data_IF_504930497410
#
_entry.id   IF_504930497410
#
_cell.length_a   1.000
_cell.length_b   1.000
_cell.length_c   1.000
_cell.angle_alpha   90.00
_cell.angle_beta   90.00
_cell.angle_gamma   90.00
#
_symmetry.space_group_name_H-M   'P 1'
#
loop_
_entity.id
_entity.type
_entity.pdbx_description
1 polymer ?
#
# COMPACT_ATOMS: atom_id res chain seq x y z
N UNK A 1 38.96 1.64 2.96
CA UNK A 1 38.07 2.57 3.47
C UNK A 1 36.65 2.66 2.02
N UNK A 2 35.96 1.82 2.30
CA UNK A 2 34.71 1.45 0.98
C UNK A 2 33.88 1.67 1.87
N UNK A 3 33.03 3.11 1.51
CA UNK A 3 31.53 3.36 2.10
C UNK A 3 30.34 2.56 1.71
N UNK A 4 30.23 1.43 2.27
CA UNK A 4 28.66 0.93 2.18
C UNK A 4 27.47 1.83 2.52
N UNK A 5 26.69 1.95 1.41
CA UNK A 5 25.73 2.83 1.25
C UNK A 5 24.83 2.31 2.51
N UNK A 6 24.14 3.32 3.17
CA UNK A 6 23.48 3.34 4.14
C UNK A 6 21.98 3.03 3.54
N UNK A 7 21.78 1.44 3.39
CA UNK A 7 20.32 1.50 2.86
C UNK A 7 19.37 1.54 4.17
N UNK A 8 19.29 2.83 4.60
CA UNK A 8 18.21 3.34 5.59
C UNK A 8 16.82 2.90 4.51
N UNK A 9 16.39 1.81 5.39
CA UNK A 9 14.85 1.37 4.89
C UNK A 9 14.08 2.97 5.64
N UNK A 10 13.50 3.35 4.88
CA UNK A 10 12.96 4.87 5.14
C UNK A 10 11.71 4.21 5.21
N UNK A 11 11.41 3.84 6.44
CA UNK A 11 10.19 3.43 6.72
C UNK A 11 8.69 4.64 6.38
N UNK A 12 8.69 4.49 5.12
CA UNK A 12 7.45 4.61 4.26
C UNK A 12 6.36 4.33 5.09
N UNK A 13 5.50 4.78 6.05
CA UNK A 13 4.94 4.85 7.10
C UNK A 13 3.13 4.64 6.33
N UNK A 14 3.40 5.41 4.69
CA UNK A 14 1.89 5.53 3.97
C UNK A 14 2.21 3.93 3.28
N UNK A 15 3.35 2.92 3.28
CA UNK A 15 3.20 1.64 2.42
C UNK A 15 3.31 0.39 3.88
N UNK A 16 2.25 0.30 4.22
CA UNK A 16 2.05 -0.67 5.05
C UNK A 16 1.97 -1.86 4.51
N UNK A 17 1.61 -2.15 3.25
CA UNK A 17 1.81 -3.60 2.83
C UNK A 17 3.00 -4.13 2.33
N UNK A 18 4.57 -3.47 3.10
CA UNK A 18 5.60 -4.18 2.74
C UNK A 18 6.16 -4.55 3.61
N UNK A 19 5.27 -4.42 5.21
CA UNK A 19 5.57 -5.28 6.23
C UNK A 19 5.18 -6.47 5.82
N UNK A 20 5.78 -7.69 6.53
CA UNK A 20 5.22 -9.15 7.25
C UNK A 20 4.29 -9.31 7.67
N UNK A 21 3.71 -9.85 7.12
CA UNK A 21 2.21 -10.69 7.50
C UNK A 21 2.21 -12.23 7.89
N UNK A 22 1.32 -12.76 8.57
CA UNK A 22 0.93 -14.39 8.99
C UNK A 22 1.25 -15.13 7.68
N UNK A 23 1.03 -14.82 6.25
CA UNK A 23 1.02 -15.49 5.07
C UNK A 23 2.58 -15.48 4.53
N UNK A 24 3.03 -13.88 4.56
CA UNK A 24 4.50 -13.54 4.10
C UNK A 24 5.63 -13.39 4.90
N UNK A 25 5.80 -14.10 6.05
CA UNK A 25 6.99 -14.01 7.19
C UNK A 25 8.05 -15.27 6.44
N UNK A 26 8.87 -14.85 5.67
CA UNK A 26 10.20 -15.47 5.23
C UNK A 26 10.56 -16.18 6.88
N UNK A 27 10.81 -17.28 6.71
CA UNK A 27 11.42 -18.46 7.85
C UNK A 27 12.65 -17.73 8.55
N UNK A 28 13.57 -17.25 7.96
CA UNK A 28 14.87 -16.64 8.49
C UNK A 28 14.98 -15.22 7.76
N UNK A 29 15.03 -13.90 8.60
CA UNK A 29 15.88 -12.83 8.07
C UNK A 29 16.29 -12.37 7.28
N UNK A 30 16.05 -11.47 6.42
CA UNK A 30 16.93 -11.50 5.59
C UNK A 30 18.79 -11.44 5.08
N UNK A 31 19.03 -10.97 6.61
CA UNK A 31 20.51 -11.04 6.78
C UNK A 31 20.93 -11.92 8.58
N UNK A 32 21.97 -13.12 8.51
CA UNK A 32 22.00 -13.47 9.94
C UNK A 32 22.11 -11.90 10.88
N UNK A 33 21.33 -12.15 12.23
CA UNK A 33 21.27 -11.16 13.41
C UNK A 33 20.28 -10.38 13.18
N UNK A 34 19.50 -10.13 11.47
CA UNK A 34 18.46 -9.12 11.79
C UNK A 34 17.43 -10.08 12.16
N UNK A 35 15.93 -9.26 12.35
CA UNK A 35 14.79 -9.80 12.66
C UNK A 35 13.48 -9.13 11.81
N UNK A 36 12.26 -9.13 11.67
CA UNK A 36 11.44 -8.86 11.06
C UNK A 36 10.24 -8.11 12.12
N UNK A 37 10.07 -6.87 11.76
CA UNK A 37 8.99 -5.77 11.94
C UNK A 37 7.90 -6.39 12.32
N UNK A 38 6.60 -7.57 12.93
CA UNK A 38 5.65 -7.55 12.59
C UNK A 38 4.83 -6.40 13.29
N UNK A 39 3.58 -6.01 12.62
CA UNK A 39 2.48 -5.00 13.26
C UNK A 39 1.27 -6.15 13.69
N UNK A 40 0.74 -5.49 14.69
CA UNK A 40 -0.70 -6.35 14.84
C UNK A 40 -1.45 -5.95 15.92
N UNK A 41 -2.62 -5.69 16.60
CA UNK A 41 -3.92 -5.46 16.78
C UNK A 41 -4.16 -6.71 17.68
N UNK A 42 -3.75 -5.88 19.12
CA UNK A 42 -4.75 -6.91 20.50
C UNK A 42 -5.77 -6.73 20.28
N UNK A 43 -6.76 -8.45 19.92
CA UNK A 43 -8.07 -8.36 19.90
C UNK A 43 -8.40 -9.32 20.98
N UNK A 44 -7.68 -10.13 21.57
CA UNK A 44 -8.31 -10.48 22.63
C UNK A 44 -6.90 -10.69 24.07
N UNK A 45 -7.28 -10.87 25.10
CA UNK A 45 -6.39 -11.00 26.19
C UNK A 45 -6.88 -12.28 27.18
N UNK A 46 -5.69 -13.24 26.49
CA UNK A 46 -5.66 -15.08 27.63
C UNK A 46 -4.57 -14.58 28.16
N UNK A 47 -4.37 -13.79 28.60
CA UNK A 47 -3.51 -13.61 30.30
C UNK A 47 -4.22 -14.56 31.33
N UNK A 48 -3.27 -15.57 31.93
CA UNK A 48 -3.77 -16.39 32.84
C UNK A 48 -2.60 -16.29 33.92
N UNK A 49 -1.92 -16.85 34.11
CA UNK A 49 0.00 -17.21 34.74
C UNK A 49 0.91 -16.25 34.31
N UNK A 50 0.71 -15.70 32.86
CA UNK A 50 1.33 -15.12 32.39
C UNK A 50 0.27 -14.01 31.44
N UNK A 51 0.85 -13.01 30.42
CA UNK A 51 0.44 -12.16 29.59
C UNK A 51 0.14 -12.82 28.45
N UNK A 52 -0.13 -13.25 27.95
CA UNK A 52 -0.97 -13.48 26.49
C UNK A 52 -1.75 -12.65 25.76
N UNK A 53 -1.40 -12.31 24.46
CA UNK A 53 -2.73 -11.27 24.06
C UNK A 53 -2.98 -11.89 22.73
N UNK A 54 -3.83 -12.36 22.18
CA UNK A 54 -4.67 -12.76 20.83
C UNK A 54 -4.28 -11.21 20.19
N UNK A 55 -3.60 -11.72 19.07
CA UNK A 55 -2.78 -10.35 18.02
C UNK A 55 -3.58 -10.45 16.49
N UNK A 56 -3.92 -9.93 16.32
CA UNK A 56 -4.77 -9.67 14.46
C UNK A 56 -3.96 -8.97 13.95
N UNK A 57 -3.31 -9.55 12.54
CA UNK A 57 -2.27 -8.56 11.80
C UNK A 57 -3.44 -8.23 10.90
N UNK A 58 -2.67 -7.37 9.50
CA UNK A 58 -3.39 -7.28 8.86
C UNK A 58 -4.06 -7.95 7.46
N UNK A 59 -3.83 -9.13 8.05
CA UNK A 59 -4.55 -9.65 6.32
C UNK A 59 -5.84 -10.87 7.91
N UNK A 60 -6.20 -9.99 8.86
CA UNK A 60 -7.03 -11.00 9.45
C UNK A 60 -6.66 -12.17 10.50
N UNK A 61 -5.23 -12.60 10.01
CA UNK A 61 -4.82 -13.78 10.85
C UNK A 61 -4.59 -13.46 12.12
N UNK A 62 -4.78 -14.16 13.26
CA UNK A 62 -4.47 -13.91 14.73
C UNK A 62 -3.49 -15.07 15.56
N UNK A 63 -2.33 -14.46 16.08
CA UNK A 63 -1.44 -15.84 16.13
C UNK A 63 -1.24 -15.18 17.63
N UNK A 64 -0.74 -16.00 19.24
CA UNK A 64 -0.45 -15.27 20.50
C UNK A 64 1.08 -14.59 20.26
N UNK A 65 0.96 -13.77 21.03
CA UNK A 65 1.77 -13.16 21.21
C UNK A 65 2.17 -12.97 23.27
N UNK A 66 3.38 -13.57 23.97
CA UNK A 66 3.39 -14.25 25.37
C UNK A 66 5.01 -13.55 25.70
N UNK A 67 4.51 -13.13 27.05
CA UNK A 67 5.65 -12.16 27.22
C UNK A 67 6.19 -13.15 28.07
N UNK A 68 7.93 -13.51 28.10
CA UNK A 68 8.60 -14.29 28.99
C UNK A 68 9.41 -13.39 29.54
N UNK A 69 9.76 -12.47 29.49
CA UNK A 69 10.56 -11.31 30.08
C UNK A 69 10.97 -11.91 31.55
N UNK A 70 12.01 -11.11 32.32
CA UNK A 70 11.79 -11.01 33.71
C UNK A 70 10.69 -10.48 34.37
N UNK A 71 10.08 -9.86 34.06
CA UNK A 71 8.96 -9.06 34.70
C UNK A 71 7.64 -8.79 33.75
N UNK A 72 7.01 -10.08 33.55
CA UNK A 72 6.07 -9.86 32.08
C UNK A 72 4.92 -8.84 32.60
N UNK A 73 4.28 -9.26 33.51
CA UNK A 73 3.25 -8.32 34.15
C UNK A 73 3.37 -6.40 34.28
N UNK A 74 4.47 -6.64 34.21
CA UNK A 74 5.00 -5.05 34.39
C UNK A 74 5.61 -4.72 32.62
N UNK A 75 5.87 -5.45 31.92
CA UNK A 75 6.14 -5.15 30.88
C UNK A 75 4.74 -4.80 29.71
N UNK A 76 4.25 -6.00 30.05
CA UNK A 76 2.47 -6.12 29.42
C UNK A 76 1.98 -5.24 30.15
N UNK A 77 1.63 -4.25 31.01
CA UNK A 77 0.70 -3.68 31.77
C UNK A 77 0.05 -2.43 31.08
N UNK A 78 0.48 -2.24 30.40
CA UNK A 78 -0.01 -1.40 29.41
C UNK A 78 -0.36 -1.46 28.01
N UNK A 79 -0.32 -2.83 27.70
CA UNK A 79 -1.00 -3.91 26.70
C UNK A 79 -2.47 -4.11 26.67
N UNK A 80 -3.41 -3.47 25.89
CA UNK A 80 -4.40 -3.98 26.32
C UNK A 80 -5.43 -4.17 25.14
N UNK A 81 -6.95 -4.81 24.88
CA UNK A 81 -7.47 -5.01 23.40
C UNK A 81 -7.50 -3.41 22.82
N UNK A 82 -7.22 -3.50 21.46
CA UNK A 82 -7.54 -2.20 20.92
C UNK A 82 -6.16 -1.58 20.42
N UNK A 83 -5.01 -2.08 20.93
CA UNK A 83 -3.59 -1.41 20.92
C UNK A 83 -2.78 -2.40 19.89
N UNK A 84 -1.72 -1.42 18.90
CA UNK A 84 -1.51 -1.95 18.19
C UNK A 84 0.02 -1.90 18.26
N UNK A 85 0.42 -3.59 18.54
CA UNK A 85 1.85 -3.88 18.69
C UNK A 85 3.19 -4.21 17.66
N UNK A 86 3.80 -3.59 18.09
CA UNK A 86 5.12 -3.58 16.96
C UNK A 86 6.32 -4.47 17.45
N UNK A 87 6.55 -5.82 16.87
CA UNK A 87 7.37 -6.26 17.54
C UNK A 87 8.76 -6.36 16.36
N UNK A 88 10.04 -5.48 17.11
CA UNK A 88 11.25 -5.36 16.10
C UNK A 88 12.47 -6.78 16.34
N UNK A 89 11.80 -7.85 17.07
CA UNK A 89 12.43 -8.99 17.00
C UNK A 89 11.89 -10.39 16.82
N UNK A 90 10.88 -9.85 16.10
CA UNK A 90 9.37 -11.12 15.73
C UNK A 90 10.27 -12.43 14.93
N UNK A 91 10.50 -13.81 15.60
CA UNK A 91 11.07 -14.21 15.43
C UNK A 91 9.92 -15.52 15.84
N UNK A 92 9.10 -16.22 15.31
CA UNK A 92 7.97 -17.47 15.57
C UNK A 92 8.69 -18.46 16.49
N UNK A 93 7.49 -18.55 17.68
CA UNK A 93 8.03 -19.39 18.58
C UNK A 93 6.92 -20.91 18.23
N UNK A 94 6.82 -21.94 18.69
CA UNK A 94 5.56 -22.85 18.93
C UNK A 94 5.44 -23.49 20.47
N UNK A 95 4.12 -23.03 20.70
CA UNK A 95 3.76 -23.03 22.21
C UNK A 95 3.54 -24.12 22.43
N UNK A 96 3.62 -24.47 23.68
CA UNK A 96 2.82 -25.85 23.59
C UNK A 96 1.66 -26.79 23.87
N UNK A 97 0.64 -25.66 23.25
CA UNK A 97 -0.92 -26.03 23.11
C UNK A 97 -0.65 -26.36 21.36
N UNK A 98 -0.02 -26.41 20.61
CA UNK A 98 0.67 -26.72 18.98
C UNK A 98 0.51 -24.98 18.86
N UNK A 99 0.01 -24.08 19.05
CA UNK A 99 0.02 -22.70 18.61
C UNK A 99 1.10 -22.35 17.78
N UNK A 100 1.25 -21.20 17.15
CA UNK A 100 2.78 -20.37 16.81
C UNK A 100 2.36 -19.27 16.78
N UNK A 101 3.39 -17.95 17.69
CA UNK A 101 3.28 -16.93 17.40
C UNK A 101 4.68 -16.30 17.92
N UNK A 102 4.36 -15.32 18.85
CA UNK A 102 5.70 -14.91 19.33
C UNK A 102 6.12 -14.69 20.92
N UNK A 103 7.17 -14.67 21.31
CA UNK A 103 7.75 -14.79 22.48
C UNK A 103 8.44 -13.94 23.00
N UNK A 104 7.94 -12.88 23.82
CA UNK A 104 8.50 -11.57 23.95
C UNK A 104 9.50 -12.31 25.08
N UNK A 105 10.98 -12.20 24.68
CA UNK A 105 11.92 -12.28 26.18
C UNK A 105 12.98 -11.07 26.15
N UNK A 106 12.79 -9.96 25.49
CA UNK A 106 13.39 -8.93 25.77
C UNK A 106 12.16 -7.76 25.77
N UNK A 107 11.88 -6.96 26.72
CA UNK A 107 10.88 -5.98 26.64
C UNK A 107 11.36 -4.75 26.06
N UNK A 108 12.35 -4.67 24.88
CA UNK A 108 13.24 -3.55 24.55
C UNK A 108 12.49 -3.99 22.79
N UNK A 109 11.89 -5.13 22.64
CA UNK A 109 11.61 -5.37 21.33
C UNK A 109 10.23 -5.45 20.97
N UNK A 110 9.56 -4.87 22.02
CA UNK A 110 8.21 -4.72 21.45
C UNK A 110 7.35 -3.32 22.00
N UNK A 111 6.78 -2.85 21.21
CA UNK A 111 6.52 -1.42 21.49
C UNK A 111 4.97 -1.42 21.11
N UNK A 112 4.28 -0.44 21.69
CA UNK A 112 2.93 -0.42 21.61
C UNK A 112 2.46 0.82 21.31
N UNK A 113 1.30 1.28 20.41
CA UNK A 113 0.58 2.65 19.86
C UNK A 113 -0.79 2.20 20.44
N UNK A 114 -1.26 3.58 21.64
CA UNK A 114 -2.49 3.23 21.65
C UNK A 114 -3.17 5.00 21.34
N UNK A 115 -4.77 5.08 21.35
CA UNK A 115 -5.22 6.51 21.51
C UNK A 115 -4.26 7.80 22.25
N UNK A 116 -4.28 7.34 23.43
CA UNK A 116 -2.91 7.75 24.45
C UNK A 116 -1.26 7.71 24.34
N UNK A 117 -1.19 6.67 24.05
CA UNK A 117 0.25 6.86 23.52
C UNK A 117 1.15 6.54 22.24
N UNK A 118 1.38 7.84 21.54
CA UNK A 118 1.86 7.32 20.32
C UNK A 118 0.44 7.62 19.40
N UNK A 119 -0.36 8.85 19.52
CA UNK A 119 -1.88 8.70 19.41
C UNK A 119 -1.67 8.51 17.23
N UNK A 120 -0.81 9.61 16.97
CA UNK A 120 -0.96 9.62 15.54
C UNK A 120 -0.53 8.60 14.56
N UNK A 121 0.31 7.83 15.35
CA UNK A 121 1.14 7.18 14.87
C UNK A 121 -0.26 5.26 14.94
N UNK A 122 -1.08 5.12 15.90
CA UNK A 122 -2.00 4.37 16.05
C UNK A 122 -2.80 4.74 15.17
N UNK A 123 -3.46 6.27 15.19
CA UNK A 123 -4.33 6.88 14.05
C UNK A 123 -4.13 6.06 12.53
N UNK A 124 -2.44 6.06 12.09
CA UNK A 124 -2.21 5.65 11.07
C UNK A 124 -2.54 4.18 10.67
N UNK A 125 -1.64 3.70 11.51
CA UNK A 125 -1.86 2.41 11.93
C UNK A 125 -3.47 1.57 11.45
N UNK A 126 -4.52 2.03 12.03
CA UNK A 126 -5.29 1.94 11.94
C UNK A 126 -6.01 2.24 10.44
N UNK A 127 -5.41 3.21 10.02
CA UNK A 127 -5.92 3.62 8.45
C UNK A 127 -5.76 2.40 7.83
N UNK A 128 -4.13 2.21 7.61
CA UNK A 128 -3.69 1.17 7.23
C UNK A 128 -4.21 -0.14 7.08
N UNK A 129 -4.47 -0.48 8.36
CA UNK A 129 -5.48 -1.73 8.53
C UNK A 129 -6.80 -1.81 7.92
N UNK A 130 -7.82 -0.60 8.09
CA UNK A 130 -8.69 -0.56 7.35
C UNK A 130 -8.13 -0.40 5.56
N UNK A 131 -7.11 0.04 5.05
CA UNK A 131 -7.13 -0.20 3.10
C UNK A 131 -6.52 -1.44 2.59
N UNK A 132 -6.05 -2.29 3.41
CA UNK A 132 -5.77 -3.69 3.25
C UNK A 132 -7.13 -4.25 3.33
N UNK A 133 -7.77 -4.03 5.13
CA UNK A 133 -8.93 -4.84 4.54
C UNK A 133 -9.86 -4.90 3.40
N UNK A 134 -10.10 -3.35 3.12
CA UNK A 134 -10.64 -2.88 1.05
C UNK A 134 -10.14 -3.54 0.60
N UNK A 135 -9.03 -3.65 0.43
CA UNK A 135 -8.32 -4.42 -0.58
C UNK A 135 -8.48 -6.20 -0.70
N UNK A 136 -8.76 -6.51 0.51
CA UNK A 136 -8.74 -8.13 0.73
C UNK A 136 -10.45 -8.39 0.70
N UNK A 137 -11.30 -6.60 0.19
CA UNK A 137 -12.66 -7.16 0.48
C UNK A 137 -13.38 -8.27 1.60
N UNK A 138 -12.96 -7.83 3.11
CA UNK A 138 -12.88 -7.69 4.03
C UNK A 138 -14.10 -7.03 4.62
N UNK A 139 -13.91 -5.98 4.02
CA UNK A 139 -14.69 -4.81 4.55
C UNK A 139 -15.77 -4.78 3.90
N UNK A 140 -17.38 -5.17 3.72
CA UNK A 140 -18.74 -5.36 3.07
C UNK A 140 -19.79 -4.10 3.71
N UNK A 141 -19.85 -3.14 4.20
CA UNK A 141 -20.39 -2.87 4.77
C UNK A 141 -20.49 -1.27 5.21
N UNK A 142 -21.12 -0.14 4.54
CA UNK A 142 -21.09 0.84 5.33
C UNK A 142 -20.80 1.69 6.48
N UNK A 143 -21.50 0.55 7.31
CA UNK A 143 -21.71 0.91 8.96
C UNK A 143 -19.35 -0.02 9.65
N UNK A 144 -19.38 -0.97 9.13
CA UNK A 144 -18.09 -1.40 9.11
C UNK A 144 -16.92 -0.64 8.81
N UNK A 145 -17.08 0.16 7.55
CA UNK A 145 -16.30 0.79 6.62
C UNK A 145 -15.96 2.49 7.49
N UNK A 146 -17.16 2.69 8.04
CA UNK A 146 -17.43 3.83 9.14
C UNK A 146 -16.60 3.83 10.81
N UNK A 147 -16.99 2.52 10.95
CA UNK A 147 -16.14 2.43 12.47
C UNK A 147 -14.48 1.94 12.41
N UNK A 148 -14.40 1.46 11.31
CA UNK A 148 -12.87 1.32 10.66
C UNK A 148 -12.20 2.56 11.29
N UNK A 149 -12.75 4.19 10.43
CA UNK A 149 -12.50 5.11 10.29
C UNK A 149 -12.42 6.11 11.31
N UNK A 150 -13.29 5.35 12.33
CA UNK A 150 -13.76 6.12 13.87
C UNK A 150 -12.70 7.03 14.29
N UNK A 151 -12.34 5.69 14.75
CA UNK A 151 -10.92 6.19 15.78
C UNK A 151 -10.39 6.65 15.07
N UNK A 152 -9.26 6.55 13.78
CA UNK A 152 -8.38 7.31 13.46
C UNK A 152 -8.80 8.46 13.17
N UNK A 153 -9.83 9.20 12.43
CA UNK A 153 -10.35 10.34 12.30
C UNK A 153 -10.51 11.28 13.80
N UNK A 154 -11.03 10.36 15.15
CA UNK A 154 -10.84 10.83 16.38
C UNK A 154 -9.71 11.78 16.39
N UNK A 155 -8.78 10.64 16.57
CA UNK A 155 -7.59 10.97 16.87
C UNK A 155 -7.09 12.29 15.73
N UNK A 156 -6.83 11.87 14.78
CA UNK A 156 -6.16 13.26 13.73
C UNK A 156 -6.98 14.77 14.05
N UNK A 157 -8.26 14.39 14.45
CA UNK A 157 -8.89 15.96 14.64
C UNK A 157 -8.55 16.26 15.96
N UNK A 158 -8.65 15.56 17.21
CA UNK A 158 -8.26 15.81 18.43
C UNK A 158 -6.84 16.38 18.62
N UNK A 159 -6.08 15.68 17.90
CA UNK A 159 -4.63 15.73 17.94
C UNK A 159 -4.24 17.37 16.64
N UNK A 160 -4.94 17.48 15.92
CA UNK A 160 -5.08 18.91 14.92
C UNK A 160 -3.89 18.62 13.91
N UNK A 161 -3.65 16.91 14.12
CA UNK A 161 -3.07 16.20 12.68
C UNK A 161 -3.86 16.43 10.88
N UNK A 162 -3.99 17.12 11.02
CA UNK A 162 -5.13 17.05 9.60
C UNK A 162 -4.47 16.54 8.45
N UNK A 163 -3.24 16.82 8.61
CA UNK A 163 -2.46 15.67 7.49
C UNK A 163 -2.77 14.17 7.50
N UNK A 164 -3.80 13.46 8.40
CA UNK A 164 -4.40 12.18 8.87
C UNK A 164 -5.48 12.09 7.74
N UNK A 165 -6.40 13.44 8.19
CA UNK A 165 -7.66 12.79 7.79
C UNK A 165 -7.93 12.59 6.00
N UNK A 166 -7.27 13.22 4.96
CA UNK A 166 -7.39 12.76 3.82
C UNK A 166 -6.88 11.46 3.72
N UNK A 167 -5.73 10.31 4.55
CA UNK A 167 -5.73 9.18 4.31
C UNK A 167 -7.14 8.44 5.01
N UNK A 168 -7.67 8.86 5.72
CA UNK A 168 -8.90 8.11 5.89
C UNK A 168 -9.99 8.19 4.90
N UNK A 169 -10.11 9.67 4.13
CA UNK A 169 -10.72 9.55 2.91
C UNK A 169 -11.17 8.72 1.82
N UNK A 170 -9.42 8.47 1.69
CA UNK A 170 -8.31 8.03 0.53
C UNK A 170 -9.38 6.54 0.96
N UNK A 171 -9.14 5.81 2.07
CA UNK A 171 -9.56 4.19 1.94
C UNK A 171 -11.07 4.53 1.77
N UNK A 172 -11.81 5.22 2.13
CA UNK A 172 -13.03 5.44 2.17
C UNK A 172 -13.34 5.35 0.57
N UNK A 173 -12.90 6.17 -0.11
CA UNK A 173 -12.61 6.23 -1.39
C UNK A 173 -12.58 5.01 -2.34
N UNK A 174 -11.17 4.70 -1.88
CA UNK A 174 -10.78 3.16 -2.33
C UNK A 174 -12.25 1.87 -2.02
N UNK A 175 -12.56 1.95 -0.85
CA UNK A 175 -13.76 1.29 -0.57
C UNK A 175 -15.46 1.26 -1.40
N UNK A 176 -15.35 2.59 -1.83
CA UNK A 176 -16.66 3.29 -2.76
C UNK A 176 -16.87 2.83 -3.68
N UNK A 177 -15.11 2.56 -4.30
CA UNK A 177 -14.85 1.73 -6.05
C UNK A 177 -15.01 0.79 -6.07
N UNK A 178 -14.70 0.03 -4.76
CA UNK A 178 -14.59 -1.59 -4.87
C UNK A 178 -16.14 -1.76 -4.60
N UNK A 179 -16.75 -1.28 -4.21
CA UNK A 179 -18.55 -1.22 -4.13
C UNK A 179 -19.35 -0.66 -5.38
N UNK A 180 -18.50 -0.57 -6.23
CA UNK A 180 -19.24 0.35 -7.35
C UNK A 180 -19.23 1.40 -7.60
N UNK A 181 -19.34 2.08 -6.50
CA UNK A 181 -19.98 3.45 -5.67
C UNK A 181 -18.98 4.44 -6.88
N UNK A 182 -18.55 4.14 -7.75
CA UNK A 182 -17.47 5.24 -8.24
C UNK A 182 -17.47 7.00 -8.64
N UNK A 183 -18.96 7.05 -8.67
CA UNK A 183 -19.19 8.51 -8.66
C UNK A 183 -19.07 9.40 -6.98
N UNK A 184 -19.19 8.52 -6.20
CA UNK A 184 -19.28 8.96 -5.02
C UNK A 184 -17.46 9.16 -4.66
N UNK A 185 -17.45 8.31 -4.88
CA UNK A 185 -15.23 8.42 -4.78
C UNK A 185 -15.00 9.92 -5.40
N UNK A 186 -15.47 9.86 -6.82
CA UNK A 186 -14.97 10.99 -7.49
C UNK A 186 -15.51 12.16 -7.06
N UNK A 187 -16.70 12.79 -6.24
CA UNK A 187 -17.13 13.99 -5.77
C UNK A 187 -16.32 13.94 -4.44
N UNK A 188 -15.75 13.11 -3.47
CA UNK A 188 -15.08 13.12 -2.55
C UNK A 188 -13.51 13.62 -2.79
N UNK A 189 -13.10 12.89 -4.17
CA UNK A 189 -11.89 13.55 -4.30
C UNK A 189 -11.74 14.83 -4.73
N UNK A 190 -12.77 14.93 -5.85
CA UNK A 190 -12.77 16.81 -6.30
C UNK A 190 -13.25 17.46 -5.25
N UNK A 191 -13.73 17.07 -4.29
CA UNK A 191 -13.40 18.47 -2.98
C UNK A 191 -12.53 18.30 -2.04
N UNK A 192 -11.88 17.36 -2.28
CA UNK A 192 -10.59 17.11 -1.71
C UNK A 192 -9.55 18.22 -2.49
N UNK A 193 -9.65 18.30 -3.70
CA UNK A 193 -8.95 19.30 -4.75
C UNK A 193 -9.38 20.29 -4.33
N UNK A 194 -10.59 20.45 -4.15
CA UNK A 194 -10.88 21.81 -3.71
C UNK A 194 -10.26 22.54 -2.70
N UNK A 195 -10.71 21.67 -1.45
CA UNK A 195 -9.89 21.98 0.27
C UNK A 195 -8.66 22.35 -0.01
N UNK A 196 -7.61 21.19 -0.45
CA UNK A 196 -6.27 21.35 -1.01
C UNK A 196 -5.29 22.06 -1.49
N UNK A 197 -6.23 23.23 -2.50
CA UNK A 197 -5.39 23.98 -3.13
C UNK A 197 -4.57 24.81 -2.43
N UNK A 198 -3.36 25.33 -2.62
CA UNK A 198 -2.40 26.18 -1.88
C UNK A 198 -1.89 25.21 -0.13
N UNK A 199 -2.29 24.33 -0.28
CA UNK A 199 -1.98 23.12 0.63
C UNK A 199 -0.83 22.18 0.23
N UNK A 200 -0.53 20.87 1.26
CA UNK A 200 0.67 20.26 0.76
C UNK A 200 0.86 19.78 -0.36
N UNK A 201 1.51 19.97 -1.13
CA UNK A 201 1.88 19.40 -2.52
C UNK A 201 1.61 18.19 -2.93
N UNK A 202 2.42 17.36 -2.07
CA UNK A 202 1.78 15.55 -2.32
C UNK A 202 0.79 15.55 -1.76
N UNK A 203 0.27 16.00 -0.96
CA UNK A 203 -1.60 14.86 -0.82
C UNK A 203 -2.91 15.50 -1.91
N UNK A 204 -1.96 16.88 -2.48
CA UNK A 204 -3.23 17.34 -3.63
C UNK A 204 -2.63 16.82 -4.84
N UNK A 205 -1.54 16.25 -5.28
CA UNK A 205 -0.92 15.31 -6.65
C UNK A 205 -1.66 14.02 -6.57
N UNK A 206 -1.24 13.15 -5.08
CA UNK A 206 -1.96 11.46 -4.74
C UNK A 206 -3.69 11.76 -5.59
N UNK A 207 -4.63 13.26 -5.18
CA UNK A 207 -5.68 12.63 -5.24
C UNK A 207 -5.61 13.47 -6.99
N UNK A 208 -5.52 13.88 -7.47
CA UNK A 208 -5.25 13.97 -9.18
C UNK A 208 -5.22 13.11 -10.09
N UNK A 209 -3.94 12.54 -9.31
CA UNK A 209 -3.56 11.12 -10.08
C UNK A 209 -4.81 10.18 -10.00
N UNK A 210 -5.53 10.33 -9.04
CA UNK A 210 -6.75 9.05 -8.49
C UNK A 210 -7.57 9.49 -9.50
N UNK A 211 -8.36 10.80 -9.10
CA UNK A 211 -9.33 11.20 -10.25
C UNK A 211 -8.89 10.90 -11.86
N UNK A 212 -7.83 11.39 -12.04
CA UNK A 212 -7.30 10.73 -13.43
C UNK A 212 -7.68 9.09 -13.64
N UNK A 213 -6.79 8.46 -12.88
CA UNK A 213 -7.14 6.77 -13.32
C UNK A 213 -8.50 6.63 -13.21
N UNK A 214 -9.41 7.22 -12.10
CA UNK A 214 -10.73 6.66 -12.09
C UNK A 214 -11.99 6.91 -13.13
N UNK A 215 -11.38 8.08 -14.05
CA UNK A 215 -12.39 8.59 -14.88
C UNK A 215 -12.16 8.27 -16.26
N UNK A 216 -11.03 7.55 -16.41
CA UNK A 216 -10.28 7.28 -17.39
C UNK A 216 -11.69 6.10 -18.17
N UNK A 217 -12.18 5.84 -17.73
CA UNK A 217 -13.14 4.61 -17.87
C UNK A 217 -14.34 5.12 -18.31
N UNK A 218 -14.47 6.43 -17.39
CA UNK A 218 -15.90 7.03 -17.19
C UNK A 218 -16.13 8.58 -18.04
N UNK A 219 -15.75 9.53 -17.87
CA UNK A 219 -15.21 10.36 -18.38
C UNK A 219 -13.82 11.17 -19.08
N UNK A 220 -13.43 10.65 -20.37
CA UNK A 220 -12.28 11.44 -20.72
C UNK A 220 -12.34 12.56 -20.97
N UNK A 221 -13.20 14.09 -20.95
CA UNK A 221 -12.97 15.13 -20.57
C UNK A 221 -12.42 15.06 -19.18
N UNK A 222 -13.33 14.53 -18.24
CA UNK A 222 -12.49 14.99 -17.03
C UNK A 222 -10.97 14.28 -16.40
N UNK A 223 -10.79 12.98 -17.41
CA UNK A 223 -9.40 12.49 -17.52
C UNK A 223 -8.70 13.91 -17.92
N UNK A 224 -8.98 14.33 -18.75
CA UNK A 224 -7.96 14.71 -20.15
C UNK A 224 -7.44 15.95 -18.89
N UNK A 225 -8.86 16.70 -18.46
CA UNK A 225 -8.55 17.80 -17.39
C UNK A 225 -7.76 17.71 -16.18
N UNK A 226 -7.60 16.38 -15.52
CA UNK A 226 -7.22 16.22 -14.33
C UNK A 226 -5.59 15.82 -15.16
N UNK A 227 -5.48 14.86 -15.91
CA UNK A 227 -4.16 14.35 -16.64
C UNK A 227 -3.43 15.75 -16.45
N UNK A 228 -3.98 17.24 -17.30
CA UNK A 228 -3.28 18.09 -17.82
C UNK A 228 -2.93 18.94 -16.42
N UNK A 229 -3.78 19.32 -14.99
CA UNK A 229 -3.50 19.61 -13.74
C UNK A 229 -1.97 18.77 -13.17
N UNK A 230 -2.12 17.60 -13.49
CA UNK A 230 -1.35 16.81 -12.90
C UNK A 230 0.12 16.96 -13.84
N UNK A 231 0.27 17.44 -14.85
CA UNK A 231 1.70 17.31 -15.18
C UNK A 231 1.62 19.03 -14.77
N UNK A 232 1.00 19.96 -15.66
CA UNK A 232 1.48 21.90 -15.04
C UNK A 232 1.72 21.74 -13.34
N UNK A 233 1.21 21.00 -12.60
CA UNK A 233 1.45 20.79 -10.95
C UNK A 233 2.93 20.11 -10.92
N UNK A 234 2.82 19.01 -11.57
CA UNK A 234 4.34 18.24 -10.94
C UNK A 234 5.54 19.63 -11.28
N UNK A 235 4.86 19.95 -12.85
CA UNK A 235 6.12 21.09 -13.80
C UNK A 235 6.56 21.70 -12.57
N UNK A 236 5.10 22.74 -12.22
CA UNK A 236 5.52 24.10 -11.55
C UNK A 236 6.25 23.60 -10.16
N UNK A 237 6.10 22.00 -9.31
CA UNK A 237 6.74 21.71 -8.02
C UNK A 237 7.77 21.41 -8.64
N UNK A 238 8.79 21.38 -9.53
CA UNK A 238 9.78 20.38 -10.06
C UNK A 238 9.38 18.96 -9.25
N UNK A 239 8.41 17.98 -9.17
CA UNK A 239 8.27 16.82 -8.36
C UNK A 239 8.17 15.99 -9.83
N UNK A 240 9.64 15.50 -10.12
CA UNK A 240 9.14 13.99 -11.42
C UNK A 240 8.47 12.73 -11.12
N UNK A 241 8.41 12.84 -10.00
CA UNK A 241 6.83 11.23 -9.46
C UNK A 241 5.91 12.01 -10.07
N UNK A 242 5.57 12.84 -10.03
CA UNK A 242 3.91 13.18 -9.94
C UNK A 242 3.83 13.70 -11.64
N UNK A 243 5.62 14.22 -12.49
CA UNK A 243 5.31 14.22 -13.91
C UNK A 243 5.35 13.20 -14.69
N UNK A 244 6.31 12.28 -14.07
CA UNK A 244 5.73 10.65 -14.45
C UNK A 244 4.41 10.09 -14.57
N UNK A 245 4.23 10.01 -13.22
CA UNK A 245 2.70 9.57 -13.30
C UNK A 245 1.81 10.25 -14.26
N UNK A 246 1.74 11.49 -14.38
CA UNK A 246 1.03 12.16 -15.45
C UNK A 246 1.17 12.12 -16.79
N UNK A 247 1.96 11.50 -17.15
CA UNK A 247 3.07 10.92 -18.45
C UNK A 247 2.47 9.54 -19.23
N UNK A 248 2.03 8.53 -17.87
CA UNK A 248 1.48 7.28 -17.63
C UNK A 248 0.14 7.88 -18.30
N UNK A 249 -0.52 8.57 -17.13
CA UNK A 249 -2.14 8.98 -17.43
C UNK A 249 -2.26 9.84 -18.96
N UNK A 250 -1.72 10.50 -19.37
CA UNK A 250 -2.06 10.81 -20.46
C UNK A 250 -1.42 9.73 -21.39
N UNK A 251 -0.73 8.79 -21.64
CA UNK A 251 -0.61 7.77 -22.74
C UNK A 251 -1.60 6.89 -22.64
N UNK A 252 -2.10 6.51 -21.38
CA UNK A 252 -3.26 5.76 -21.24
C UNK A 252 -4.56 6.92 -21.93
N UNK A 253 -4.63 7.98 -22.02
CA UNK A 253 -5.46 9.06 -22.73
C UNK A 253 -5.29 8.67 -24.10
N UNK A 254 -4.32 9.42 -24.74
CA UNK A 254 -4.17 8.62 -26.01
C UNK A 254 -4.09 7.40 -26.83
N UNK A 255 -4.05 6.29 -25.90
CA UNK A 255 -4.59 4.54 -26.23
C UNK A 255 -5.79 4.64 -26.34
N UNK A 256 -6.94 5.26 -25.58
CA UNK A 256 -8.09 5.32 -25.51
C UNK A 256 -8.57 5.70 -26.89
N UNK A 257 -7.54 6.72 -27.26
CA UNK A 257 -7.58 7.47 -29.06
C UNK A 257 -7.66 6.82 -29.88
N UNK A 258 -6.75 5.68 -29.63
CA UNK A 258 -6.19 4.86 -30.61
C UNK A 258 -4.99 5.49 -30.80
N UNK A 259 -3.78 6.39 -30.25
CA UNK A 259 -2.80 6.81 -31.09
C UNK A 259 -1.58 6.31 -30.37
N UNK A 260 -1.18 5.02 -31.05
CA UNK A 260 -0.20 3.75 -29.99
C UNK A 260 1.06 4.22 -30.22
N UNK A 261 1.20 5.74 -31.62
CA UNK A 261 3.01 5.84 -31.22
C UNK A 261 2.94 7.28 -30.18
N UNK A 262 2.09 7.84 -29.44
CA UNK A 262 2.05 9.06 -28.64
C UNK A 262 1.97 8.31 -27.93
N UNK A 263 1.04 7.45 -27.21
CA UNK A 263 0.72 6.53 -25.74
C UNK A 263 2.22 5.78 -26.06
N UNK A 264 2.90 5.10 -26.50
CA UNK A 264 4.27 4.40 -26.54
C UNK A 264 4.99 4.91 -25.82
N UNK A 265 5.34 6.42 -26.69
CA UNK A 265 6.51 7.11 -26.32
C UNK A 265 6.09 7.77 -24.95
N UNK A 266 5.02 8.22 -24.26
CA UNK A 266 4.78 8.71 -22.92
C UNK A 266 4.94 7.42 -22.16
N UNK A 267 4.36 6.39 -22.62
CA UNK A 267 5.00 5.32 -21.44
C UNK A 267 6.11 5.23 -21.44
N UNK A 268 6.91 5.13 -22.61
CA UNK A 268 8.45 5.14 -22.08
C UNK A 268 9.20 6.10 -21.68
N UNK A 269 8.70 7.43 -21.61
CA UNK A 269 8.91 8.34 -20.38
C UNK A 269 8.49 8.44 -19.15
N UNK A 270 7.70 7.82 -19.16
CA UNK A 270 7.22 7.52 -17.84
C UNK A 270 7.93 6.26 -17.23
N UNK A 271 8.32 5.25 -17.93
CA UNK A 271 9.20 4.17 -17.43
C UNK A 271 10.60 4.52 -17.29
N UNK A 272 10.91 5.56 -17.83
CA UNK A 272 12.51 6.29 -17.96
C UNK A 272 12.40 6.39 -16.65
N UNK A 273 11.58 7.35 -16.00
CA UNK A 273 11.27 8.84 -15.04
C UNK A 273 10.85 7.53 -13.24
N UNK A 274 10.37 6.73 -13.61
CA UNK A 274 10.31 5.45 -12.42
C UNK A 274 10.94 4.46 -12.16
N UNK A 275 11.88 4.15 -13.65
CA UNK A 275 13.39 3.57 -12.88
C UNK A 275 14.48 4.64 -12.44
N UNK A 276 14.95 5.23 -12.98
CA UNK A 276 15.44 6.65 -12.50
C UNK A 276 15.26 6.96 -10.78
N UNK A 277 14.00 6.61 -10.35
CA UNK A 277 13.66 6.71 -9.14
C UNK A 277 12.87 5.30 -8.00
N UNK A 278 13.64 4.14 -8.73
CA UNK A 278 13.57 2.93 -8.18
C UNK A 278 11.65 3.26 -7.71
N UNK A 279 10.91 3.43 -8.67
CA UNK A 279 9.65 3.42 -8.30
C UNK A 279 8.80 1.54 -8.85
N UNK A 280 8.89 1.08 -8.36
CA UNK A 280 8.64 -0.19 -9.37
C UNK A 280 6.78 -0.44 -9.52
N UNK A 281 6.49 0.02 -8.89
CA UNK A 281 4.79 0.25 -9.33
C UNK A 281 4.77 0.91 -10.32
N UNK A 282 5.15 1.76 -10.56
CA UNK A 282 5.11 2.85 -11.71
C UNK A 282 6.37 2.22 -13.04
N UNK A 283 6.99 1.62 -12.86
CA UNK A 283 7.71 1.07 -13.96
C UNK A 283 6.93 -0.53 -14.56
N UNK A 284 6.15 -1.01 -13.41
CA UNK A 284 5.33 -2.47 -13.56
C UNK A 284 3.74 -1.99 -14.71
N UNK A 285 3.62 -0.98 -14.01
CA UNK A 285 2.16 -0.39 -14.77
C UNK A 285 2.84 0.06 -16.38
N UNK A 286 3.94 0.95 -16.80
CA UNK A 286 4.51 1.27 -17.92
C UNK A 286 4.64 0.24 -18.45
N UNK A 287 5.40 -0.99 -18.31
CA UNK A 287 5.63 -1.97 -18.42
C UNK A 287 4.71 -2.97 -19.56
N UNK A 288 3.34 -3.07 -18.35
CA UNK A 288 2.08 -3.38 -19.10
C UNK A 288 1.52 -2.62 -20.04
N UNK A 289 1.75 -1.49 -19.70
CA UNK A 289 0.58 -0.60 -21.47
C UNK A 289 1.88 -1.18 -22.45
N UNK A 290 2.91 -1.19 -22.46
CA UNK A 290 4.10 -1.38 -23.45
C UNK A 290 3.63 -2.95 -24.13
N UNK A 291 3.53 -3.52 -23.46
CA UNK A 291 3.15 -5.35 -23.42
C UNK A 291 1.83 -4.95 -24.51
N UNK A 292 1.02 -4.87 -23.88
CA UNK A 292 -0.29 -4.42 -24.65
C UNK A 292 0.01 -4.03 -25.94
N UNK A 293 0.71 -2.77 -26.19
CA UNK A 293 0.92 -2.12 -27.28
C UNK A 293 1.66 -3.22 -28.38
N UNK A 294 3.20 -3.80 -27.83
CA UNK A 294 3.32 -4.43 -28.30
C UNK A 294 2.49 -6.10 -28.73
N UNK A 295 1.63 -6.18 -28.10
CA UNK A 295 1.13 -7.14 -28.54
C UNK A 295 0.22 -6.95 -29.21
N UNK A 296 -0.66 -5.91 -29.47
CA UNK A 296 -1.61 -5.25 -30.82
C UNK A 296 -1.13 -5.05 -32.38
N UNK A 297 0.73 -4.75 -32.08
CA UNK A 297 1.63 -4.81 -33.14
C UNK A 297 1.91 -6.16 -33.80
N UNK A 298 1.79 -7.46 -32.99
CA UNK A 298 1.88 -8.86 -33.07
C UNK A 298 3.03 -9.01 -32.74
N UNK A 299 4.06 -8.12 -31.78
CA UNK A 299 5.33 -8.22 -31.65
C UNK A 299 5.37 -9.03 -30.18
N UNK A 300 4.45 -10.20 -30.39
CA UNK A 300 4.61 -11.47 -29.24
C UNK A 300 5.76 -11.60 -28.48
N UNK A 301 6.77 -11.70 -28.93
CA UNK A 301 8.34 -11.95 -28.49
C UNK A 301 8.60 -10.85 -26.95
N UNK A 302 8.51 -9.36 -27.64
CA UNK A 302 8.46 -8.08 -26.97
C UNK A 302 7.76 -8.16 -26.15
N UNK A 303 6.22 -8.26 -26.22
CA UNK A 303 5.48 -8.32 -25.18
C UNK A 303 5.20 -9.49 -24.20
N UNK A 304 5.91 -10.50 -24.61
CA UNK A 304 6.72 -11.32 -23.17
C UNK A 304 7.50 -11.15 -22.43
N UNK A 305 8.57 -10.40 -23.12
CA UNK A 305 9.60 -9.89 -22.33
C UNK A 305 9.04 -8.68 -21.31
N UNK A 306 8.09 -7.47 -21.69
CA UNK A 306 7.36 -6.69 -21.04
C UNK A 306 6.88 -7.26 -20.08
N UNK A 307 5.97 -8.23 -20.00
CA UNK A 307 5.24 -8.78 -18.77
C UNK A 307 5.80 -9.28 -17.71
N UNK A 308 7.30 -10.35 -17.99
CA UNK A 308 8.16 -10.36 -17.80
C UNK A 308 8.34 -9.93 -16.50
N UNK A 309 9.41 -8.48 -16.65
CA UNK A 309 9.72 -7.73 -16.05
C UNK A 309 8.79 -6.68 -15.56
N UNK A 310 7.52 -6.89 -15.80
CA UNK A 310 6.23 -6.31 -15.54
C UNK A 310 5.80 -6.85 -13.89
N UNK A 311 6.12 -8.09 -13.95
CA UNK A 311 5.69 -9.36 -13.19
C UNK A 311 6.86 -8.65 -11.86
N UNK A 312 7.82 -9.09 -12.46
CA UNK A 312 9.20 -8.93 -11.19
C UNK A 312 9.16 -7.53 -10.97
N UNK A 313 8.79 -6.60 -11.48
CA UNK A 313 8.26 -4.99 -10.57
C UNK A 313 6.92 -4.83 -9.91
N UNK A 314 5.86 -5.95 -10.37
CA UNK A 314 5.24 -5.65 -9.00
C UNK A 314 4.92 -6.84 -7.91
N UNK A 315 5.84 -7.48 -7.95
CA UNK A 315 6.98 -8.42 -6.94
C UNK A 315 7.33 -7.98 -6.08
N UNK A 316 8.31 -6.44 -6.11
CA UNK A 316 9.36 -5.87 -6.07
C UNK A 316 8.34 -4.89 -5.24
N UNK A 317 6.79 -4.44 -5.48
CA UNK A 317 6.27 -3.30 -5.24
C UNK A 317 5.22 -4.18 -4.01
N UNK A 318 4.89 -5.13 -3.81
CA UNK A 318 4.12 -5.93 -3.01
C UNK A 318 3.06 -6.21 -3.21
N UNK A 319 2.47 -6.28 -4.96
CA UNK A 319 1.66 -6.24 -5.52
C UNK A 319 1.42 -7.53 -6.12
N UNK A 320 1.42 -8.47 -5.04
CA UNK A 320 1.25 -10.09 -5.49
C UNK A 320 0.13 -10.37 -6.53
N UNK A 321 -0.97 -9.85 -6.23
CA UNK A 321 -2.34 -10.41 -6.99
C UNK A 321 -2.03 -9.58 -8.31
N UNK A 322 -1.33 -8.51 -8.74
CA UNK A 322 -1.41 -8.05 -9.63
C UNK A 322 -0.45 -8.84 -10.34
N UNK A 323 0.98 -8.84 -10.03
CA UNK A 323 1.68 -9.82 -10.85
C UNK A 323 1.26 -11.39 -11.00
N UNK A 324 0.04 -11.79 -10.22
CA UNK A 324 -0.46 -13.25 -10.76
C UNK A 324 -1.55 -12.91 -12.28
N UNK A 325 -2.03 -11.68 -11.87
CA UNK A 325 -2.55 -11.36 -13.68
C UNK A 325 -1.62 -10.88 -14.62
N UNK A 326 -0.75 -10.54 -14.39
CA UNK A 326 0.86 -10.45 -15.25
C UNK A 326 0.69 -12.10 -15.85
N UNK A 327 1.04 -12.82 -14.63
CA UNK A 327 1.12 -14.04 -15.49
C UNK A 327 0.16 -14.57 -16.07
N UNK A 328 -0.83 -14.44 -16.02
CA UNK A 328 -2.03 -15.19 -16.74
C UNK A 328 -2.00 -14.52 -18.33
N UNK A 329 -1.69 -13.37 -18.30
CA UNK A 329 -2.12 -12.59 -19.53
C UNK A 329 -0.71 -13.23 -20.14
N UNK A 330 0.15 -13.32 -19.72
CA UNK A 330 1.68 -13.63 -20.43
C UNK A 330 1.66 -14.97 -20.74
N UNK A 331 0.72 -16.30 -20.17
CA UNK A 331 0.90 -17.61 -20.86
C UNK A 331 -0.24 -17.31 -21.73
N UNK A 332 -1.25 -16.60 -21.97
CA UNK A 332 -2.28 -16.68 -23.19
C UNK A 332 -1.35 -16.12 -24.41
N UNK A 333 -0.51 -15.24 -24.44
CA UNK A 333 0.10 -14.81 -25.10
C UNK A 333 1.37 -15.77 -25.82
N UNK A 334 2.04 -16.94 -25.22
CA UNK A 334 2.65 -17.90 -25.48
C UNK A 334 1.77 -19.42 -25.55
N UNK A 335 0.89 -19.48 -24.74
CA UNK A 335 0.20 -20.31 -25.85
C UNK A 335 -1.10 -20.33 -26.71
N UNK A 336 -0.78 -19.22 -27.59
CA UNK A 336 -1.11 -18.81 -28.95
C UNK A 336 -0.29 -19.30 -30.15
N UNK A 337 1.15 -19.43 -29.43
CA UNK A 337 2.27 -19.32 -30.35
C UNK A 337 2.65 -20.84 -30.79
N UNK A 338 2.19 -21.37 -30.09
CA UNK A 338 2.35 -23.14 -29.67
C UNK A 338 1.20 -23.97 -30.35
N UNK A 339 0.25 -23.45 -31.36
CA UNK A 339 -0.96 -24.39 -31.79
C UNK A 339 -1.05 -24.09 -32.78
#
# INVERSE_FOLDING_TARGET
>A
MAAGTEKVYKLDLEDIIAFPDTAHVPFLPPNPGESWIIFGEIVQDNSFARPVFLVRDKIDCCFPVAFYTDNPDRDAADCKIGHILCITSGMRHNFLDGSNGYRIEDPSTVFYTSPEKFPVYHGNSRVAIAAIHVALGVLQSDDAMAAALEVPRQIFTSRGYLRGLPLCDRVMADFLIAQGRTSEAIRMYEKWVLSSRGKSAESFSKYLLALGDITLRHDMESTTHWATICLAYGRTAANLSVVAWAFRLLGDIFREEADEETSGSLFQLALEEFTRMDIYQGRAQCLLRLANIARKRGEHIVATEYLSEAKEMFLKSGMAAEAKKIEVLRNQIVGVHWR
#
